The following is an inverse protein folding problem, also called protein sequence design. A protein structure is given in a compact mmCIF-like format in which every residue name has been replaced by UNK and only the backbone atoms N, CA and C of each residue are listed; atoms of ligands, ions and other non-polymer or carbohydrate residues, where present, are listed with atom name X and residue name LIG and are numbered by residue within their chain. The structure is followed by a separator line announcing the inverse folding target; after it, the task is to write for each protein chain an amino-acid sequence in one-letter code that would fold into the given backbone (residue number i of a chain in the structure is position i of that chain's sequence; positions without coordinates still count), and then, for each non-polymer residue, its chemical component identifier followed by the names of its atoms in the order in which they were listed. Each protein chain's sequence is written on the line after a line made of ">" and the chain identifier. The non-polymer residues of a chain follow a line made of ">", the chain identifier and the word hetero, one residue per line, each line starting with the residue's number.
data_IF_371353709736
#
_entry.id   IF_371353709736
#
_cell.length_a   1.000
_cell.length_b   1.000
_cell.length_c   1.000
_cell.angle_alpha   90.00
_cell.angle_beta   90.00
_cell.angle_gamma   90.00
#
_symmetry.space_group_name_H-M   'P 1'
#
loop_
_entity.id
_entity.type
_entity.pdbx_description
1 polymer ?
#
# COMPACT_ATOMS: atom_id res chain seq x y z
N UNK A 1 -40.97 66.04 -6.18
CA UNK A 1 -41.13 64.68 -6.96
C UNK A 1 -39.32 64.71 -7.17
N UNK A 2 -38.57 63.78 -7.03
CA UNK A 2 -37.32 63.54 -6.82
C UNK A 2 -37.09 62.90 -8.49
N UNK A 3 -35.79 62.57 -8.58
CA UNK A 3 -35.34 62.09 -10.09
C UNK A 3 -34.51 60.88 -9.57
N UNK A 4 -35.02 59.91 -9.39
CA UNK A 4 -34.03 58.40 -9.01
C UNK A 4 -32.72 58.25 -9.43
N UNK A 5 -31.77 57.59 -8.51
CA UNK A 5 -30.73 57.20 -9.20
C UNK A 5 -30.52 55.84 -9.72
N UNK A 6 -29.66 56.04 -10.86
CA UNK A 6 -29.44 55.04 -11.37
C UNK A 6 -28.63 53.82 -10.68
N UNK A 7 -29.12 52.60 -10.49
CA UNK A 7 -28.73 51.46 -8.98
C UNK A 7 -27.88 50.97 -10.62
N UNK A 8 -26.47 51.41 -10.67
CA UNK A 8 -25.95 50.60 -11.71
C UNK A 8 -25.67 48.51 -10.91
N UNK A 9 -26.21 48.18 -11.68
CA UNK A 9 -26.67 46.78 -11.56
C UNK A 9 -24.91 45.85 -12.14
N UNK A 10 -24.19 46.24 -11.66
CA UNK A 10 -23.38 45.04 -11.58
C UNK A 10 -23.56 44.07 -11.20
N UNK A 11 -24.63 43.16 -12.05
CA UNK A 11 -24.78 41.78 -12.01
C UNK A 11 -23.57 40.91 -12.12
N UNK A 12 -23.05 40.55 -11.20
CA UNK A 12 -22.20 39.78 -11.07
C UNK A 12 -23.01 37.99 -11.45
N UNK A 13 -23.03 37.57 -12.26
CA UNK A 13 -23.54 36.69 -12.91
C UNK A 13 -23.04 35.74 -11.51
N UNK A 14 -24.16 34.56 -11.27
CA UNK A 14 -24.25 33.73 -10.47
C UNK A 14 -22.56 32.52 -10.72
N UNK A 15 -21.74 32.21 -9.61
CA UNK A 15 -20.51 31.52 -10.27
C UNK A 15 -21.57 30.21 -10.45
N UNK A 16 -21.94 30.02 -11.72
CA UNK A 16 -23.10 29.12 -12.18
C UNK A 16 -21.75 27.60 -12.32
N UNK A 17 -21.60 27.30 -11.27
CA UNK A 17 -20.84 25.88 -11.33
C UNK A 17 -20.37 25.51 -12.71
N UNK A 18 -19.06 26.02 -12.28
CA UNK A 18 -17.64 24.89 -12.92
C UNK A 18 -17.99 23.78 -12.04
N UNK A 19 -19.10 22.84 -12.75
CA UNK A 19 -19.15 21.50 -11.71
C UNK A 19 -18.11 20.46 -13.10
N UNK A 20 -17.37 21.03 -14.37
CA UNK A 20 -17.08 20.40 -14.58
C UNK A 20 -15.19 19.68 -14.27
N UNK A 21 -14.98 21.14 -13.28
CA UNK A 21 -13.08 21.36 -12.91
C UNK A 21 -13.45 20.11 -11.86
N UNK A 22 -14.59 19.87 -10.96
CA UNK A 22 -14.59 19.12 -9.99
C UNK A 22 -14.54 17.50 -10.02
N UNK A 23 -15.80 17.68 -11.58
CA UNK A 23 -16.13 16.33 -11.84
C UNK A 23 -15.12 16.04 -12.13
N UNK A 24 -13.76 16.58 -12.94
CA UNK A 24 -12.83 16.26 -13.86
C UNK A 24 -11.52 15.54 -12.82
N UNK A 25 -11.66 16.78 -11.87
CA UNK A 25 -10.88 16.06 -10.97
C UNK A 25 -11.24 14.70 -9.97
N UNK A 26 -12.49 14.52 -9.95
CA UNK A 26 -12.79 13.32 -9.21
C UNK A 26 -12.49 12.56 -10.51
N UNK A 27 -12.64 12.53 -11.17
CA UNK A 27 -12.43 11.14 -12.15
C UNK A 27 -10.95 11.01 -12.82
N UNK A 28 -10.19 12.54 -12.37
CA UNK A 28 -8.67 12.02 -12.22
C UNK A 28 -8.37 10.71 -11.32
N UNK A 29 -8.53 11.32 -10.23
CA UNK A 29 -8.25 10.97 -8.83
C UNK A 29 -8.73 9.10 -8.93
N UNK A 30 -10.12 8.91 -9.97
CA UNK A 30 -10.04 7.49 -10.25
C UNK A 30 -9.19 6.76 -11.40
N UNK A 31 -8.78 7.29 -11.95
CA UNK A 31 -7.89 6.44 -13.31
C UNK A 31 -6.78 5.72 -12.13
N UNK A 32 -6.75 4.85 -13.49
CA UNK A 32 -6.00 3.55 -12.62
C UNK A 32 -5.49 2.88 -13.94
N UNK A 33 -4.38 2.09 -13.73
CA UNK A 33 -4.04 1.50 -14.79
C UNK A 33 -3.82 -0.35 -14.11
N UNK A 34 -4.50 -0.74 -13.17
CA UNK A 34 -4.56 -1.82 -12.16
C UNK A 34 -5.83 -2.14 -12.22
N UNK A 35 -6.59 -3.46 -12.59
CA UNK A 35 -7.94 -3.84 -12.97
C UNK A 35 -8.04 -4.65 -11.36
N UNK A 36 -9.31 -4.26 -10.59
CA UNK A 36 -9.80 -5.19 -9.29
C UNK A 36 -9.25 -6.69 -9.61
N UNK A 37 -9.16 -7.36 -10.73
CA UNK A 37 -8.52 -8.67 -10.91
C UNK A 37 -7.04 -9.17 -10.70
N UNK A 38 -6.48 -8.00 -10.63
CA UNK A 38 -5.11 -7.94 -10.53
C UNK A 38 -4.86 -7.81 -9.27
N UNK A 39 -5.23 -6.63 -8.18
CA UNK A 39 -5.61 -6.54 -7.00
C UNK A 39 -5.50 -7.76 -6.05
N UNK A 40 -6.84 -8.46 -6.94
CA UNK A 40 -7.67 -9.57 -6.13
C UNK A 40 -6.37 -10.98 -5.90
N UNK A 41 -6.16 -10.78 -7.21
CA UNK A 41 -4.47 -12.02 -7.32
C UNK A 41 -3.10 -11.54 -6.40
N UNK A 42 -2.80 -10.50 -6.18
CA UNK A 42 -1.89 -10.19 -5.20
C UNK A 42 -2.24 -10.36 -3.92
N UNK A 43 -3.49 -9.89 -3.66
CA UNK A 43 -3.97 -10.19 -1.83
C UNK A 43 -3.92 -11.71 -1.74
N UNK A 44 -4.60 -12.39 -2.53
CA UNK A 44 -4.82 -14.08 -2.89
C UNK A 44 -3.20 -14.67 -2.45
N UNK A 45 -2.61 -14.48 -3.40
CA UNK A 45 -1.15 -14.74 -3.46
C UNK A 45 -0.16 -14.85 -1.97
N UNK A 46 -1.03 -13.35 -1.77
CA UNK A 46 0.26 -13.01 -0.65
C UNK A 46 -0.71 -14.30 0.97
N UNK A 47 -1.72 -14.80 0.88
CA UNK A 47 -2.42 -15.01 1.74
C UNK A 47 -1.86 -16.47 1.88
N UNK A 48 -1.85 -16.58 0.49
CA UNK A 48 -1.61 -18.02 0.28
C UNK A 48 0.19 -18.43 0.57
N UNK A 49 0.92 -17.64 0.19
CA UNK A 49 2.03 -17.79 1.04
C UNK A 49 2.58 -17.54 2.56
N UNK A 50 1.38 -17.13 2.95
CA UNK A 50 1.41 -16.57 4.74
C UNK A 50 0.84 -17.81 4.43
N UNK A 51 0.22 -19.07 4.49
CA UNK A 51 -0.17 -20.26 4.61
C UNK A 51 0.73 -21.32 4.60
N UNK A 52 1.44 -20.99 3.20
CA UNK A 52 2.92 -22.23 2.62
C UNK A 52 3.66 -22.02 4.08
N UNK A 53 3.96 -20.57 4.81
CA UNK A 53 5.54 -21.07 5.41
C UNK A 53 5.31 -22.07 6.31
N UNK A 54 4.46 -22.73 6.79
CA UNK A 54 5.09 -23.98 8.00
C UNK A 54 5.53 -25.19 6.93
N UNK A 55 5.10 -25.13 5.52
CA UNK A 55 5.21 -26.38 4.90
C UNK A 55 6.13 -26.59 3.88
N UNK A 56 6.85 -25.32 3.46
CA UNK A 56 7.47 -25.12 2.48
C UNK A 56 9.14 -24.87 3.11
N UNK A 57 9.69 -25.09 2.53
CA UNK A 57 11.49 -24.87 2.45
C UNK A 57 11.97 -23.26 2.48
N UNK A 58 11.88 -22.90 3.41
CA UNK A 58 12.28 -21.64 3.56
C UNK A 58 12.69 -20.42 2.32
N UNK A 59 14.06 -21.23 1.79
CA UNK A 59 14.84 -20.64 0.76
C UNK A 59 13.82 -20.79 -0.61
N UNK A 60 12.98 -21.83 -0.33
CA UNK A 60 12.16 -21.34 -1.74
C UNK A 60 10.82 -20.67 -1.76
N UNK A 61 9.93 -20.68 -0.45
CA UNK A 61 8.99 -19.70 -0.70
C UNK A 61 9.54 -18.22 -0.59
N UNK A 62 10.96 -18.29 -0.08
CA UNK A 62 11.32 -16.35 -0.10
C UNK A 62 11.64 -16.05 -1.79
N UNK A 63 12.06 -17.06 -2.31
CA UNK A 63 11.82 -17.12 -3.86
C UNK A 63 10.44 -16.54 -4.53
N UNK A 64 9.80 -16.89 -4.35
CA UNK A 64 7.83 -16.67 -4.83
C UNK A 64 7.61 -15.35 -3.98
N UNK A 65 7.89 -15.20 -2.59
CA UNK A 65 7.78 -13.67 -1.89
C UNK A 65 8.29 -12.90 -2.53
N UNK A 66 9.86 -12.90 -3.16
CA UNK A 66 10.56 -11.71 -3.57
C UNK A 66 10.03 -11.68 -5.03
N UNK A 67 9.33 -12.44 -5.85
CA UNK A 67 8.93 -12.18 -7.23
C UNK A 67 7.79 -11.29 -6.90
N UNK A 68 6.56 -11.71 -5.97
CA UNK A 68 5.37 -11.06 -5.85
C UNK A 68 6.09 -9.87 -5.21
N UNK A 69 6.69 -9.34 -4.56
CA UNK A 69 7.17 -8.35 -3.81
C UNK A 69 7.14 -7.03 -5.05
N UNK A 70 8.04 -7.46 -5.79
CA UNK A 70 8.61 -6.61 -6.97
C UNK A 70 7.12 -6.48 -7.96
N UNK A 71 6.53 -7.20 -8.03
CA UNK A 71 5.13 -7.27 -9.23
C UNK A 71 4.66 -6.41 -8.41
N UNK A 72 4.50 -6.51 -6.90
CA UNK A 72 3.51 -5.81 -6.67
C UNK A 72 4.66 -4.20 -6.61
N UNK A 73 5.66 -3.79 -6.22
CA UNK A 73 6.55 -2.73 -6.42
C UNK A 73 6.35 -1.98 -7.61
N UNK A 74 5.90 -2.85 -9.01
CA UNK A 74 6.03 -2.49 -10.22
C UNK A 74 4.44 -2.15 -10.47
N UNK A 75 3.35 -2.60 -9.80
CA UNK A 75 1.95 -1.78 -10.04
C UNK A 75 1.82 -0.84 -8.97
N UNK A 76 2.92 -0.35 -7.83
CA UNK A 76 3.19 0.86 -7.43
C UNK A 76 3.38 1.88 -7.98
N UNK A 77 4.06 2.10 -9.16
CA UNK A 77 4.93 2.75 -9.91
C UNK A 77 3.91 3.16 -10.97
N UNK A 78 2.91 2.67 -11.69
CA UNK A 78 1.65 2.92 -12.55
C UNK A 78 0.81 3.92 -11.73
N UNK A 79 -0.16 3.90 -12.78
CA UNK A 79 -1.30 4.87 -11.92
C UNK A 79 -1.91 3.76 -11.31
N UNK A 80 -2.34 4.41 -9.86
CA UNK A 80 -3.28 3.12 -9.08
C UNK A 80 -4.34 4.68 -8.30
N UNK A 81 -5.71 4.06 -7.96
CA UNK A 81 -6.43 5.01 -6.76
C UNK A 81 -5.60 5.03 -6.05
N UNK A 82 -5.91 5.84 -5.09
CA UNK A 82 -5.53 5.97 -3.47
C UNK A 82 -5.95 4.68 -2.94
N UNK A 83 -7.01 4.01 -3.15
CA UNK A 83 -7.42 3.04 -2.70
C UNK A 83 -6.35 1.47 -2.94
N UNK A 84 -6.43 1.44 -4.13
CA UNK A 84 -5.58 0.54 -4.60
C UNK A 84 -4.19 0.22 -4.13
N UNK A 85 -3.83 2.04 -4.17
CA UNK A 85 -2.58 2.33 -4.02
C UNK A 85 -2.07 1.37 -2.39
N UNK A 86 -3.11 1.88 -1.32
CA UNK A 86 -3.51 1.37 -0.09
C UNK A 86 -3.30 -0.20 0.20
N UNK A 87 -3.94 -0.72 -0.80
CA UNK A 87 -4.22 -2.20 -0.61
C UNK A 87 -2.98 -3.00 -1.12
N UNK A 88 -2.12 -2.35 -2.63
CA UNK A 88 -1.18 -2.56 -3.09
C UNK A 88 -0.37 -2.86 -1.42
N UNK A 89 0.21 -1.41 -0.76
CA UNK A 89 1.43 -1.83 0.56
C UNK A 89 0.95 -2.18 1.35
N UNK A 90 -0.16 -2.72 1.70
CA UNK A 90 -0.90 -4.07 2.61
C UNK A 90 0.01 -5.44 2.03
N UNK A 91 -0.74 -5.71 1.16
CA UNK A 91 -0.26 -6.37 0.60
C UNK A 91 1.62 -6.98 0.92
N UNK A 92 2.44 -5.83 0.32
CA UNK A 92 4.05 -5.34 0.30
C UNK A 92 4.18 -5.18 1.48
N UNK A 93 3.64 -5.07 2.41
CA UNK A 93 3.61 -4.65 4.22
C UNK A 93 4.22 -6.54 4.78
N UNK A 94 2.87 -7.38 4.33
CA UNK A 94 2.84 -8.65 4.95
C UNK A 94 3.75 -9.56 3.77
N UNK A 95 3.85 -9.54 3.00
CA UNK A 95 5.04 -9.96 1.86
C UNK A 95 6.62 -9.75 2.68
N UNK A 96 6.84 -8.28 3.18
CA UNK A 96 8.10 -8.24 4.22
C UNK A 96 7.99 -8.54 4.61
N UNK A 97 6.90 -8.69 5.56
CA UNK A 97 6.96 -9.52 7.00
C UNK A 97 7.23 -11.01 6.79
N UNK A 98 6.91 -11.54 5.79
CA UNK A 98 6.90 -12.95 5.54
C UNK A 98 8.42 -13.27 5.53
N UNK A 99 8.68 -12.21 4.48
CA UNK A 99 10.71 -12.60 4.39
C UNK A 99 11.18 -11.93 5.07
N UNK A 100 10.92 -11.06 6.12
CA UNK A 100 11.73 -11.32 7.23
C UNK A 100 12.10 -12.37 8.43
N UNK A 101 10.75 -13.21 8.18
CA UNK A 101 10.80 -14.28 9.02
C UNK A 101 11.65 -15.03 8.44
N UNK A 102 11.12 -15.51 7.13
CA UNK A 102 12.38 -16.60 6.07
C UNK A 102 13.32 -15.82 6.15
N UNK A 103 13.86 -15.06 6.59
CA UNK A 103 15.48 -14.10 6.37
C UNK A 103 16.01 -14.48 7.90
N UNK A 104 15.21 -14.56 9.27
CA UNK A 104 15.42 -15.23 10.32
C UNK A 104 16.05 -17.01 10.15
N UNK A 105 14.59 -17.36 9.73
CA UNK A 105 15.24 -18.68 9.96
C UNK A 105 16.08 -19.03 8.49
N UNK A 106 16.29 -18.57 7.49
CA UNK A 106 17.88 -18.70 6.59
C UNK A 106 19.30 -17.93 7.85
N UNK A 107 18.99 -17.95 8.94
CA UNK A 107 20.15 -17.01 9.37
C UNK A 107 20.48 -16.03 9.21
N UNK A 108 19.61 -15.22 7.73
CA UNK A 108 20.34 -13.94 7.46
C UNK A 108 20.40 -12.62 7.98
N UNK A 109 20.28 -12.18 9.23
CA UNK A 109 20.13 -11.19 9.95
C UNK A 109 19.97 -9.89 9.49
N UNK A 110 20.80 -9.47 8.70
CA UNK A 110 20.97 -8.18 7.71
C UNK A 110 19.60 -8.15 6.96
N UNK A 111 19.30 -9.06 6.49
CA UNK A 111 18.28 -9.19 5.41
C UNK A 111 16.61 -9.04 5.60
N UNK A 112 16.68 -9.81 7.34
CA UNK A 112 15.60 -10.02 7.94
C UNK A 112 15.30 -8.41 8.55
N UNK A 113 16.18 -7.75 8.93
CA UNK A 113 16.27 -6.38 9.43
C UNK A 113 15.92 -5.27 8.46
N UNK A 114 16.29 -5.48 6.93
CA UNK A 114 16.00 -4.65 5.47
C UNK A 114 14.47 -5.18 6.05
N UNK A 115 13.99 -6.20 5.63
CA UNK A 115 13.14 -6.46 5.41
C UNK A 115 11.75 -6.31 6.31
N UNK A 116 12.09 -5.92 7.58
CA UNK A 116 11.49 -6.47 8.58
C UNK A 116 11.46 -4.34 8.69
N UNK A 117 12.06 -3.34 8.54
CA UNK A 117 11.69 -2.10 8.14
C UNK A 117 10.93 -1.70 6.79
N UNK A 118 11.41 -2.21 5.54
CA UNK A 118 10.09 -1.89 4.71
C UNK A 118 8.91 -2.53 5.22
N UNK A 119 8.58 -3.58 5.97
CA UNK A 119 7.53 -3.84 6.35
C UNK A 119 6.71 -2.69 7.35
N UNK A 120 7.43 -2.51 8.28
CA UNK A 120 7.05 -1.01 8.80
C UNK A 120 7.14 -0.08 8.64
N UNK A 121 7.55 0.38 7.27
CA UNK A 121 7.32 1.77 6.63
C UNK A 121 5.71 1.46 5.90
N UNK A 122 5.59 0.30 5.06
CA UNK A 122 4.35 0.09 4.33
C UNK A 122 3.42 0.09 5.24
N UNK A 123 3.29 -0.61 6.39
CA UNK A 123 2.16 -0.58 7.60
C UNK A 123 1.95 0.77 7.54
N UNK A 124 2.83 1.83 8.28
CA UNK A 124 2.82 2.87 8.23
C UNK A 124 2.20 3.86 7.10
N UNK A 125 2.66 3.82 6.03
CA UNK A 125 1.89 4.43 4.73
C UNK A 125 0.79 3.95 4.28
N UNK A 126 -0.01 2.62 4.39
CA UNK A 126 -1.05 2.16 4.59
C UNK A 126 -1.52 1.92 5.67
N UNK A 127 -1.56 2.81 6.49
CA UNK A 127 -2.11 3.09 8.12
C UNK A 127 -2.41 1.96 8.37
N UNK A 128 -2.29 0.69 8.62
CA UNK A 128 -2.27 -0.83 8.68
C UNK A 128 -1.43 -1.13 9.97
N UNK A 129 -2.14 -0.69 11.41
CA UNK A 129 -1.54 -0.88 12.38
C UNK A 129 -1.01 -2.40 12.66
N UNK A 130 -1.81 -3.57 12.37
CA UNK A 130 -1.19 -4.71 12.77
C UNK A 130 0.31 -5.43 12.15
N UNK A 131 0.47 -4.75 10.59
CA UNK A 131 1.40 -4.97 9.92
C UNK A 131 2.71 -4.39 11.07
N UNK A 132 2.73 -3.04 11.48
CA UNK A 132 3.66 -2.36 12.16
C UNK A 132 3.58 -2.58 13.58
N UNK A 133 3.03 -3.27 14.12
CA UNK A 133 2.78 -4.15 15.55
C UNK A 133 3.75 -5.38 15.22
N UNK A 134 3.19 -6.09 14.31
CA UNK A 134 4.32 -7.09 13.90
C UNK A 134 5.40 -7.17 13.50
N UNK A 135 6.03 -6.05 13.20
CA UNK A 135 7.30 -5.48 12.54
C UNK A 135 8.14 -5.44 14.12
N UNK A 136 7.36 -4.94 14.76
CA UNK A 136 8.33 -4.56 15.91
C UNK A 136 8.36 -5.31 16.92
N UNK A 137 7.30 -7.01 16.80
CA UNK A 137 7.41 -7.79 16.97
C UNK A 137 8.59 -9.08 16.57
N UNK A 138 8.80 -8.88 15.17
CA UNK A 138 9.73 -9.61 14.43
C UNK A 138 11.33 -9.51 15.14
N UNK A 139 11.07 -8.37 15.63
CA UNK A 139 12.88 -8.02 16.48
C UNK A 139 12.80 -9.14 17.40
N UNK A 140 11.72 -8.85 18.09
CA UNK A 140 12.15 -9.95 20.03
C UNK A 140 12.12 -10.81 19.78
N UNK A 141 11.19 -11.50 19.07
CA UNK A 141 11.42 -12.92 18.37
C UNK A 141 13.13 -13.03 17.74
N UNK A 142 13.51 -12.62 16.44
CA UNK A 142 14.68 -12.93 16.05
C UNK A 142 15.83 -12.81 17.54
N UNK A 143 15.81 -11.78 17.94
CA UNK A 143 16.91 -11.32 19.45
C UNK A 143 16.99 -12.60 20.08
N UNK A 144 15.45 -13.48 20.77
CA UNK A 144 15.19 -14.32 21.36
C UNK A 144 16.30 -15.83 20.55
N UNK A 145 15.50 -15.72 19.36
CA UNK A 145 16.07 -17.02 19.03
C UNK A 145 17.27 -17.13 18.56
N UNK A 146 18.38 -16.02 18.35
CA UNK A 146 19.42 -15.56 18.38
C UNK A 146 20.49 -15.97 19.89
N UNK A 147 19.62 -16.51 21.03
CA UNK A 147 20.37 -16.71 22.06
C UNK A 147 20.98 -18.04 22.64
N UNK A 148 20.02 -18.87 21.30
CA UNK A 148 20.07 -20.76 21.60
C UNK A 148 21.74 -21.06 20.56
#
# INVERSE_FOLDING_TARGET
>A
MAPATPHDGRYSPPVLADVAGPAALAAHAERSDVTGYVLGVVEASTDEYARAYARTPPAELLTDVRVLARHVGALLDGRTTPAQRRCLMVAGGWLALLAATLYVDLGARRSAAGARTAAATLGREAEHDEIAAWSIEIDTWAALVDQD
#
